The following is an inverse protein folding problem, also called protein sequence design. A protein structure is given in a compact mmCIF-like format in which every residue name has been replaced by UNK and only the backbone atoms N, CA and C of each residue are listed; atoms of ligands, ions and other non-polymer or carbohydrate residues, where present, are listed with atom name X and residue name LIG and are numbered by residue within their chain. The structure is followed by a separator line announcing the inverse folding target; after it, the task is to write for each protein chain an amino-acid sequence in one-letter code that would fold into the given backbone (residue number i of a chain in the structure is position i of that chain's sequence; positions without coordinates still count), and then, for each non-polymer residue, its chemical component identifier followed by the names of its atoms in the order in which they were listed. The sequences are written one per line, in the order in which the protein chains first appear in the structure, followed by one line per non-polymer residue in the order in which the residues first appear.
data_IF_361988225137
#
_entry.id   IF_361988225137
#
_cell.length_a   1.000
_cell.length_b   1.000
_cell.length_c   1.000
_cell.angle_alpha   90.00
_cell.angle_beta   90.00
_cell.angle_gamma   90.00
#
_symmetry.space_group_name_H-M   'P 1'
#
loop_
_entity.id
_entity.type
_entity.pdbx_description
1 polymer ?
#
# COMPACT_ATOMS: atom_id res chain seq x y z
N UNK A 1 -24.53 -3.66 -32.09
CA UNK A 1 -23.45 -4.20 -32.09
C UNK A 1 -21.98 -3.48 -31.69
N UNK A 2 -21.61 -2.79 -33.09
CA UNK A 2 -20.65 -1.69 -32.98
C UNK A 2 -20.22 -1.18 -31.49
N UNK A 3 -21.57 -0.23 -31.87
CA UNK A 3 -21.51 0.88 -30.58
C UNK A 3 -21.74 0.38 -29.09
N UNK A 4 -21.87 -0.88 -28.77
CA UNK A 4 -21.74 -1.46 -27.63
C UNK A 4 -20.90 -2.24 -27.08
N UNK A 5 -20.20 -2.88 -28.42
CA UNK A 5 -18.72 -3.33 -27.78
C UNK A 5 -17.86 -1.72 -27.89
N UNK A 6 -17.72 -0.99 -28.22
CA UNK A 6 -17.04 0.49 -28.26
C UNK A 6 -16.95 1.04 -26.84
N UNK A 7 -18.69 1.22 -26.17
CA UNK A 7 -18.76 1.43 -24.68
C UNK A 7 -18.29 0.25 -23.76
N UNK A 8 -18.52 -1.11 -23.87
CA UNK A 8 -17.92 -1.91 -23.29
C UNK A 8 -16.03 -1.77 -23.11
N UNK A 9 -15.30 -1.65 -24.60
CA UNK A 9 -14.00 -1.30 -24.24
C UNK A 9 -13.89 -0.08 -23.90
N UNK A 10 -14.36 1.22 -23.63
CA UNK A 10 -14.30 2.07 -23.18
C UNK A 10 -14.35 2.13 -21.52
N UNK A 11 -15.80 1.38 -21.37
CA UNK A 11 -15.51 1.31 -19.86
C UNK A 11 -14.57 0.34 -19.23
N UNK A 12 -14.15 -1.12 -19.90
CA UNK A 12 -13.16 -1.33 -19.45
C UNK A 12 -11.70 -0.60 -19.45
N UNK A 13 -11.40 0.59 -20.67
CA UNK A 13 -10.51 1.33 -20.40
C UNK A 13 -10.40 2.22 -18.81
N UNK A 14 -11.43 2.58 -18.87
CA UNK A 14 -11.88 3.41 -17.23
C UNK A 14 -11.45 2.50 -16.14
N UNK A 15 -11.38 1.37 -16.56
CA UNK A 15 -11.15 0.24 -14.80
C UNK A 15 -10.23 -0.10 -15.17
N UNK A 16 -9.33 0.32 -15.72
CA UNK A 16 -7.74 -0.18 -15.39
C UNK A 16 -7.09 0.84 -14.56
N UNK A 17 -5.78 0.18 -13.69
CA UNK A 17 -4.48 1.33 -13.56
C UNK A 17 -3.74 1.31 -14.84
N UNK A 18 -2.99 2.08 -15.15
CA UNK A 18 -2.41 2.42 -16.18
C UNK A 18 -1.16 1.87 -16.12
N UNK A 19 -0.60 1.62 -15.18
CA UNK A 19 0.90 0.99 -14.49
C UNK A 19 0.55 0.38 -12.77
N UNK A 20 1.11 -0.97 -12.96
CA UNK A 20 1.39 -1.67 -11.89
C UNK A 20 2.89 -1.37 -11.74
N UNK A 21 2.84 -1.21 -10.17
CA UNK A 21 4.51 -1.23 -10.16
C UNK A 21 4.65 -2.40 -8.83
N UNK A 22 5.48 -3.42 -8.97
CA UNK A 22 6.06 -4.35 -7.58
C UNK A 22 7.72 -3.66 -7.21
N UNK A 23 7.77 -3.26 -6.05
CA UNK A 23 9.40 -2.88 -5.65
C UNK A 23 9.77 -4.48 -4.99
N UNK A 24 11.01 -4.38 -5.54
CA UNK A 24 12.07 -6.00 -5.06
C UNK A 24 13.37 -5.30 -4.10
N UNK A 25 13.87 -5.80 -3.16
CA UNK A 25 14.78 -5.40 -2.31
C UNK A 25 15.90 -5.57 -2.86
N UNK A 26 16.55 -6.45 -4.17
CA UNK A 26 17.11 -6.85 -5.01
C UNK A 26 17.31 -7.06 -6.68
N UNK A 27 18.03 -6.88 -7.01
CA UNK A 27 17.76 -7.58 -8.87
C UNK A 27 17.37 -8.98 -9.19
N UNK A 28 17.74 -9.75 -8.18
CA UNK A 28 17.37 -11.31 -8.06
C UNK A 28 15.91 -11.41 -7.73
N UNK A 29 15.10 -10.74 -6.55
CA UNK A 29 14.18 -10.96 -6.35
C UNK A 29 13.44 -10.13 -7.07
N UNK A 30 13.78 -8.84 -8.25
CA UNK A 30 13.05 -8.48 -9.37
C UNK A 30 12.50 -9.60 -10.53
N UNK A 31 13.82 -10.29 -10.76
CA UNK A 31 14.07 -11.02 -11.73
C UNK A 31 12.80 -12.34 -11.11
N UNK A 32 12.77 -12.85 -9.63
CA UNK A 32 11.76 -13.80 -9.50
C UNK A 32 10.18 -13.40 -9.42
N UNK A 33 10.35 -12.08 -9.51
CA UNK A 33 8.92 -11.08 -9.39
C UNK A 33 7.98 -10.98 -10.74
N UNK A 34 9.25 -10.60 -11.74
CA UNK A 34 9.01 -10.76 -13.17
C UNK A 34 8.59 -12.05 -14.15
N UNK A 35 9.35 -12.96 -13.74
CA UNK A 35 8.38 -14.21 -13.58
C UNK A 35 6.96 -14.76 -13.52
N UNK A 36 6.83 -14.66 -11.79
CA UNK A 36 5.90 -14.44 -11.23
C UNK A 36 4.75 -13.61 -11.59
N UNK A 37 4.99 -12.36 -12.01
CA UNK A 37 3.65 -11.40 -12.56
C UNK A 37 3.84 -11.86 -14.20
N UNK A 38 4.79 -12.63 -14.64
CA UNK A 38 4.33 -13.15 -16.32
C UNK A 38 3.58 -14.16 -16.43
N UNK A 39 2.93 -15.11 -15.02
CA UNK A 39 2.24 -16.54 -15.21
C UNK A 39 1.24 -15.67 -14.52
N UNK A 40 1.02 -14.56 -13.59
CA UNK A 40 -0.42 -14.17 -13.17
C UNK A 40 -1.17 -13.25 -14.08
N UNK A 41 -2.38 -13.61 -14.61
CA UNK A 41 -3.87 -12.97 -15.34
C UNK A 41 -3.81 -11.30 -14.70
N UNK A 42 -2.96 -10.39 -14.48
CA UNK A 42 -3.08 -9.55 -14.57
C UNK A 42 -3.65 -8.34 -15.62
N UNK A 43 -3.69 -8.79 -16.21
CA UNK A 43 -3.89 -7.71 -18.04
C UNK A 43 -5.38 -7.11 -18.05
N UNK A 44 -6.44 -7.76 -16.99
CA UNK A 44 -7.83 -7.12 -16.99
C UNK A 44 -7.62 -5.94 -15.94
N UNK A 45 -7.27 -6.00 -14.69
CA UNK A 45 -6.59 -4.78 -13.91
C UNK A 45 -5.95 -3.72 -14.15
N UNK A 46 -4.63 -3.62 -15.19
CA UNK A 46 -3.39 -2.88 -15.32
C UNK A 46 -3.32 -3.22 -16.88
N UNK A 47 -2.58 -2.19 -17.44
CA UNK A 47 -2.35 -2.07 -19.09
C UNK A 47 -0.94 -2.35 -18.93
N UNK A 48 -0.09 -2.09 -18.20
CA UNK A 48 1.50 -2.28 -17.97
C UNK A 48 1.60 -2.77 -16.64
N UNK A 49 2.88 -3.53 -16.28
CA UNK A 49 3.25 -3.73 -15.45
C UNK A 49 5.01 -3.26 -15.32
N UNK A 50 5.19 -3.25 -13.96
CA UNK A 50 7.38 -3.23 -13.72
C UNK A 50 7.49 -3.64 -12.64
N UNK A 51 8.49 -4.49 -12.62
CA UNK A 51 9.41 -4.77 -10.94
C UNK A 51 10.89 -3.85 -10.84
N UNK A 52 10.73 -2.62 -9.75
CA UNK A 52 11.74 -2.01 -9.70
C UNK A 52 12.34 -2.67 -8.32
N UNK A 53 13.54 -2.97 -8.45
CA UNK A 53 14.64 -2.69 -7.58
C UNK A 53 15.24 -2.29 -6.22
N UNK A 54 15.27 -2.18 -5.48
CA UNK A 54 15.54 -0.61 -4.37
C UNK A 54 17.39 -0.82 -5.20
N UNK A 55 17.33 0.47 -5.04
CA UNK A 55 18.79 1.73 -5.43
C UNK A 55 19.14 2.74 -4.59
N UNK A 56 20.35 2.51 -4.29
CA UNK A 56 21.54 1.28 -4.54
C UNK A 56 21.32 -0.15 -4.70
N UNK A 57 22.28 -1.08 -5.08
CA UNK A 57 21.58 -2.46 -4.48
C UNK A 57 22.34 -2.89 -3.84
N UNK A 58 21.62 -3.59 -2.77
CA UNK A 58 22.48 -4.16 -1.36
C UNK A 58 22.28 -3.19 -0.47
N UNK A 59 21.99 -1.97 -0.54
CA UNK A 59 21.28 -1.01 0.84
C UNK A 59 19.81 -1.40 0.63
N UNK A 60 19.59 -0.99 2.30
CA UNK A 60 18.06 -1.53 2.49
C UNK A 60 17.56 -0.22 2.75
N UNK A 61 16.39 0.46 1.80
CA UNK A 61 16.39 1.94 1.58
C UNK A 61 14.62 1.74 2.13
N UNK A 62 14.01 0.73 2.83
CA UNK A 62 12.87 0.87 3.18
C UNK A 62 11.93 1.40 2.10
N UNK A 63 10.48 1.72 3.03
CA UNK A 63 9.08 1.89 1.82
C UNK A 63 9.68 3.07 1.53
N UNK A 64 9.77 4.32 2.41
CA UNK A 64 10.08 5.84 2.00
C UNK A 64 11.16 5.55 0.71
N UNK A 65 12.10 5.29 0.64
CA UNK A 65 13.07 5.17 -0.23
C UNK A 65 12.93 4.31 -1.69
N UNK A 66 12.39 3.23 -1.25
CA UNK A 66 11.41 2.63 -2.41
C UNK A 66 10.63 3.60 -3.06
N UNK A 67 9.80 4.26 -2.60
CA UNK A 67 8.68 4.90 -3.30
C UNK A 67 9.40 6.24 -4.02
N UNK A 68 10.49 6.82 -3.70
CA UNK A 68 11.44 7.87 -4.35
C UNK A 68 12.32 7.14 -4.97
N UNK A 69 13.16 5.91 -4.82
CA UNK A 69 13.48 5.35 -5.97
C UNK A 69 12.34 5.03 -7.76
N UNK A 70 11.16 4.24 -7.27
CA UNK A 70 10.43 4.15 -8.03
C UNK A 70 9.88 5.06 -8.95
N UNK A 71 9.49 6.24 -8.22
CA UNK A 71 9.18 7.92 -9.18
C UNK A 71 10.13 8.50 -10.04
N UNK A 72 11.29 8.44 -9.38
CA UNK A 72 12.69 8.59 -10.34
C UNK A 72 12.54 7.67 -11.19
N UNK A 73 12.53 6.31 -11.27
CA UNK A 73 12.48 5.56 -12.39
C UNK A 73 11.45 5.43 -13.40
N UNK A 74 10.37 5.87 -12.96
CA UNK A 74 8.99 5.78 -13.91
C UNK A 74 8.92 7.20 -14.52
N UNK A 75 9.53 8.19 -14.11
CA UNK A 75 9.99 9.78 -14.80
C UNK A 75 9.13 10.66 -14.92
N UNK A 76 9.05 11.10 -15.32
CA UNK A 76 7.96 12.78 -15.11
C UNK A 76 6.72 12.27 -15.77
N UNK A 77 7.22 11.65 -17.27
CA UNK A 77 5.74 12.03 -17.79
C UNK A 77 4.44 10.65 -17.54
N UNK A 78 3.88 10.94 -16.25
CA UNK A 78 3.16 10.02 -15.39
C UNK A 78 1.91 11.22 -15.10
N UNK A 79 2.28 12.72 -15.69
CA UNK A 79 0.37 13.11 -14.75
C UNK A 79 -0.55 13.09 -15.12
N UNK A 80 -1.12 12.19 -16.40
CA UNK A 80 -2.08 11.88 -16.38
C UNK A 80 -3.11 9.96 -15.91
N UNK A 81 -1.94 9.84 -15.34
CA UNK A 81 -1.58 8.07 -15.31
C UNK A 81 -1.99 7.97 -13.90
N UNK A 82 -2.47 6.67 -13.62
CA UNK A 82 -3.04 5.88 -12.66
C UNK A 82 -1.79 4.28 -12.28
N UNK A 83 -1.11 5.14 -11.24
CA UNK A 83 -0.04 3.77 -10.90
C UNK A 83 -0.37 3.30 -9.51
N UNK A 84 -0.70 2.26 -9.27
CA UNK A 84 -0.42 1.05 -8.44
C UNK A 84 1.13 0.92 -7.99
N UNK A 85 1.54 1.15 -6.69
CA UNK A 85 2.88 0.98 -6.07
C UNK A 85 2.53 -0.17 -5.15
N UNK A 86 2.95 -1.33 -5.09
CA UNK A 86 2.78 -2.31 -4.39
C UNK A 86 4.09 -2.48 -3.81
N UNK A 87 4.27 -2.47 -2.30
CA UNK A 87 6.00 -2.60 -1.58
C UNK A 87 6.02 -4.18 -1.49
N UNK A 88 6.51 -4.56 -2.43
CA UNK A 88 7.01 -6.28 -2.13
C UNK A 88 8.40 -6.15 -1.75
N UNK A 89 9.40 -5.43 -1.50
CA UNK A 89 10.25 -5.87 -1.76
C UNK A 89 11.23 -6.79 0.09
N UNK A 90 9.54 -6.53 0.85
CA UNK A 90 10.30 -6.96 2.29
C UNK A 90 10.80 -8.74 1.89
N UNK A 91 11.93 -9.38 2.55
CA UNK A 91 12.74 -10.11 3.07
C UNK A 91 11.54 -11.64 3.11
N UNK A 92 10.16 -11.10 3.73
CA UNK A 92 9.44 -11.97 4.90
C UNK A 92 9.71 -12.80 5.86
N UNK A 93 10.34 -12.12 6.46
CA UNK A 93 11.31 -12.76 7.47
C UNK A 93 10.53 -13.44 8.73
N UNK A 94 9.10 -13.17 8.76
CA UNK A 94 8.42 -13.86 9.55
C UNK A 94 7.32 -14.98 9.05
N UNK A 95 7.71 -14.70 7.80
CA UNK A 95 7.31 -16.07 6.74
C UNK A 95 7.62 -16.39 5.94
N UNK A 96 8.83 -17.53 6.31
CA UNK A 96 10.02 -18.20 5.80
C UNK A 96 9.86 -18.64 4.39
N UNK A 97 8.79 -19.04 4.37
CA UNK A 97 8.16 -20.22 3.34
C UNK A 97 7.86 -18.78 1.84
N UNK A 98 7.78 -17.96 1.97
CA UNK A 98 7.50 -16.96 1.07
C UNK A 98 8.43 -16.20 0.88
N UNK A 99 9.88 -16.36 1.25
CA UNK A 99 10.68 -15.59 1.33
C UNK A 99 11.30 -15.18 -0.58
N UNK A 100 11.46 -16.35 -1.03
CA UNK A 100 11.79 -16.18 -2.56
C UNK A 100 10.68 -15.64 -3.62
N UNK A 101 9.59 -16.20 -2.90
CA UNK A 101 7.95 -15.72 -4.05
C UNK A 101 7.90 -14.30 -3.46
N UNK A 102 7.78 -14.09 -2.25
CA UNK A 102 7.27 -12.66 -1.84
C UNK A 102 5.62 -12.99 -1.50
N UNK A 103 5.44 -12.28 -0.21
CA UNK A 103 4.29 -12.08 0.25
C UNK A 103 3.18 -11.60 -0.94
N UNK A 104 3.20 -10.79 -1.82
CA UNK A 104 2.56 -10.23 -2.94
C UNK A 104 1.67 -11.31 -3.79
N UNK A 105 2.82 -12.58 -3.98
CA UNK A 105 2.39 -13.58 -4.44
C UNK A 105 1.93 -15.20 -4.00
N UNK A 106 1.99 -15.23 -2.82
CA UNK A 106 0.70 -15.91 -1.52
C UNK A 106 -0.39 -16.29 -2.49
N UNK A 107 -0.19 -17.80 -2.12
CA UNK A 107 -1.48 -18.83 -2.64
C UNK A 107 -2.75 -18.76 -1.56
N UNK A 108 -3.69 -18.22 -1.86
CA UNK A 108 -4.82 -18.19 -1.20
C UNK A 108 -5.90 -19.69 -1.02
N UNK A 109 -6.39 -20.24 -0.31
CA UNK A 109 -7.57 -21.31 -0.58
C UNK A 109 -8.21 -21.49 -2.28
N UNK A 110 -8.43 -20.61 -2.54
CA UNK A 110 -9.27 -20.55 -3.67
C UNK A 110 -8.34 -20.50 -4.78
N UNK A 111 -6.94 -20.47 -4.81
CA UNK A 111 -5.91 -20.74 -5.31
C UNK A 111 -5.67 -19.59 -6.56
N UNK A 112 -6.27 -18.29 -5.95
CA UNK A 112 -5.24 -17.22 -6.07
C UNK A 112 -4.66 -16.61 -5.26
N UNK A 113 -3.69 -15.49 -6.10
CA UNK A 113 -2.76 -14.71 -5.10
C UNK A 113 -3.24 -13.54 -4.61
N UNK A 114 -2.42 -13.08 -3.37
CA UNK A 114 -2.71 -11.87 -2.89
C UNK A 114 -2.59 -10.57 -3.97
N UNK A 115 -1.97 -10.85 -4.99
CA UNK A 115 -2.15 -9.79 -5.70
C UNK A 115 -3.24 -9.87 -6.83
N UNK A 116 -3.90 -11.21 -7.15
CA UNK A 116 -5.03 -11.22 -7.94
C UNK A 116 -6.31 -10.89 -6.96
N UNK A 117 -6.33 -11.00 -5.60
CA UNK A 117 -7.47 -10.31 -4.67
C UNK A 117 -7.40 -9.05 -4.95
N UNK A 118 -5.90 -8.19 -4.13
CA UNK A 118 -5.73 -6.88 -4.48
C UNK A 118 -6.03 -6.38 -5.55
N UNK A 119 -5.54 -6.45 -6.81
CA UNK A 119 -6.53 -6.17 -8.06
C UNK A 119 -7.54 -5.68 -8.10
N UNK A 120 -8.06 -7.36 -7.79
CA UNK A 120 -9.69 -7.41 -8.01
C UNK A 120 -10.44 -5.85 -7.14
N UNK A 121 -10.24 -6.00 -5.95
CA UNK A 121 -10.86 -5.53 -4.62
C UNK A 121 -10.32 -3.74 -5.52
N UNK A 122 -9.55 -3.74 -5.74
CA UNK A 122 -8.92 -2.32 -6.07
C UNK A 122 -9.39 -1.41 -7.80
N UNK A 123 -9.94 -2.60 -8.53
CA UNK A 123 -10.64 -2.32 -10.20
C UNK A 123 -11.13 -0.87 -10.11
N UNK A 124 -12.25 -1.14 -9.03
CA UNK A 124 -13.37 -0.27 -8.69
C UNK A 124 -12.75 1.06 -8.00
N UNK A 125 -11.40 1.27 -7.07
CA UNK A 125 -10.67 2.39 -6.91
C UNK A 125 -10.09 3.49 -8.03
N UNK A 126 -9.90 2.51 -9.04
CA UNK A 126 -9.18 3.22 -10.28
C UNK A 126 -10.20 4.07 -10.88
N UNK A 127 -11.43 3.63 -10.72
CA UNK A 127 -12.74 4.76 -11.12
C UNK A 127 -12.85 5.76 -10.85
N UNK A 128 -12.79 6.06 -9.57
CA UNK A 128 -12.79 6.81 -8.16
C UNK A 128 -12.02 7.73 -8.14
N UNK A 129 -10.91 7.32 -8.06
CA UNK A 129 -9.68 8.54 -7.37
C UNK A 129 -9.15 9.15 -9.32
N UNK A 130 -8.54 10.14 -8.30
CA UNK A 130 -7.73 11.32 -10.16
C UNK A 130 -6.48 10.14 -10.18
N UNK A 131 -6.00 10.71 -11.50
CA UNK A 131 -4.27 10.39 -12.02
C UNK A 131 -3.60 10.38 -10.55
N UNK A 132 -2.52 9.69 -10.19
CA UNK A 132 -1.88 9.66 -8.90
C UNK A 132 -1.17 8.67 -9.13
N UNK A 133 -0.41 8.50 -8.03
CA UNK A 133 0.11 7.25 -7.20
C UNK A 133 -0.48 6.77 -6.35
N UNK A 134 -0.73 5.47 -6.56
CA UNK A 134 -1.45 5.13 -4.93
C UNK A 134 -0.44 3.70 -4.53
N UNK A 135 -0.49 4.13 -3.06
CA UNK A 135 0.51 3.10 -2.23
C UNK A 135 -0.15 2.15 -1.67
N UNK A 136 0.51 0.94 -1.31
CA UNK A 136 -0.22 -0.13 -0.31
C UNK A 136 0.99 -0.95 -0.14
N UNK A 137 0.89 -1.63 0.69
CA UNK A 137 1.48 -3.05 1.43
C UNK A 137 1.22 -3.93 0.63
N UNK A 138 2.51 -4.74 0.45
CA UNK A 138 2.46 -6.34 -0.79
C UNK A 138 1.23 -7.49 0.28
N UNK A 139 1.16 -7.21 1.89
CA UNK A 139 0.95 -8.06 2.74
C UNK A 139 -0.34 -7.98 3.57
N UNK A 140 -1.33 -7.17 2.79
CA UNK A 140 -2.73 -6.88 3.12
C UNK A 140 -3.81 -7.23 1.81
N UNK A 141 -4.93 -7.71 2.46
CA UNK A 141 -5.88 -7.47 1.62
C UNK A 141 -6.90 -6.22 1.79
N UNK A 142 -7.43 -5.32 1.29
CA UNK A 142 -8.54 -4.53 2.07
C UNK A 142 -9.17 -4.60 1.73
N UNK A 143 -10.59 -4.44 2.17
CA UNK A 143 -12.01 -4.12 1.76
C UNK A 143 -12.63 -2.46 1.34
N UNK A 144 -12.44 -2.23 -0.38
CA UNK A 144 -12.25 -0.75 -0.22
C UNK A 144 -14.48 -0.37 -0.38
N UNK A 145 -15.09 -1.23 -0.03
CA UNK A 145 -16.54 -1.17 -0.64
C UNK A 145 -17.22 0.05 0.04
N UNK A 146 -16.53 0.36 1.19
CA UNK A 146 -17.68 1.64 1.56
C UNK A 146 -16.91 2.95 1.24
N UNK A 147 -15.18 2.87 0.31
CA UNK A 147 -15.66 4.42 -0.64
C UNK A 147 -15.99 4.43 -1.87
N UNK A 148 -17.00 5.41 -2.00
CA UNK A 148 -17.92 5.71 -3.06
C UNK A 148 -17.56 7.18 -3.95
N UNK A 149 -16.73 8.13 -3.05
CA UNK A 149 -16.37 9.23 -3.42
C UNK A 149 -15.02 10.09 -3.02
N UNK A 150 -14.55 10.45 -4.17
CA UNK A 150 -13.17 11.44 -3.86
C UNK A 150 -13.73 12.63 -4.01
N UNK A 151 -12.95 13.41 -2.97
CA UNK A 151 -13.23 14.75 -3.21
C UNK A 151 -11.56 15.51 -4.19
N UNK A 152 -12.56 16.01 -4.91
CA UNK A 152 -11.94 16.71 -6.05
C UNK A 152 -10.66 17.36 -6.02
N UNK A 153 -10.97 17.96 -4.90
CA UNK A 153 -9.24 19.50 -4.66
C UNK A 153 -8.64 18.61 -3.66
N UNK A 154 -8.50 17.02 -2.74
CA UNK A 154 -7.57 16.60 -2.59
C UNK A 154 -6.15 16.52 -2.81
N UNK A 155 -4.98 16.76 -2.64
CA UNK A 155 -3.81 16.39 -3.58
C UNK A 155 -3.39 14.96 -2.62
N UNK A 156 -3.99 14.25 -1.38
CA UNK A 156 -3.49 13.45 -0.65
C UNK A 156 -4.96 12.54 -0.21
N UNK A 157 -4.96 11.24 -0.27
CA UNK A 157 -6.07 10.80 0.12
C UNK A 157 -5.46 9.58 1.15
N UNK A 158 -5.71 9.65 2.67
CA UNK A 158 -5.19 8.42 3.31
C UNK A 158 -6.28 7.55 3.88
N UNK A 159 -6.23 6.56 3.75
CA UNK A 159 -7.68 5.48 3.85
C UNK A 159 -7.26 4.87 5.45
N UNK A 160 -8.11 4.73 6.17
CA UNK A 160 -8.29 4.74 7.68
C UNK A 160 -8.73 3.35 7.57
N UNK A 161 -8.74 2.25 8.31
CA UNK A 161 -9.34 1.09 9.07
C UNK A 161 -9.95 1.35 10.76
N UNK A 162 -11.35 1.20 11.43
CA UNK A 162 -11.71 1.04 12.42
C UNK A 162 -11.10 -0.25 13.11
N UNK A 163 -9.91 -0.03 13.94
CA UNK A 163 -8.94 -1.30 14.55
C UNK A 163 -9.28 -1.50 16.13
N UNK A 164 -9.02 -2.44 16.74
CA UNK A 164 -8.92 -2.46 18.42
C UNK A 164 -7.65 -1.75 19.22
N UNK A 165 -7.75 -1.47 20.06
CA UNK A 165 -6.22 -0.92 20.46
C UNK A 165 -5.41 -1.43 20.34
N UNK A 166 -5.51 -3.03 20.40
CA UNK A 166 -4.40 -4.24 20.67
C UNK A 166 -3.68 -4.00 19.11
N UNK A 167 -4.36 -3.91 18.17
CA UNK A 167 -4.31 -3.68 17.00
C UNK A 167 -2.94 -2.69 16.43
N UNK A 168 -3.94 -1.20 16.84
CA UNK A 168 -3.49 0.42 16.98
C UNK A 168 -1.87 0.48 17.47
N UNK A 169 -1.33 0.31 18.27
CA UNK A 169 0.02 0.08 18.77
C UNK A 169 0.82 -0.18 18.27
N UNK A 170 0.50 -1.27 16.60
CA UNK A 170 1.62 -1.44 16.06
C UNK A 170 1.60 -0.96 15.03
N UNK A 171 0.22 0.27 14.26
CA UNK A 171 0.60 0.65 13.13
C UNK A 171 -0.03 2.26 13.78
N UNK A 172 0.07 3.07 12.49
CA UNK A 172 0.05 4.66 12.38
C UNK A 172 -1.91 4.47 13.20
N UNK A 173 -2.16 5.95 13.48
CA UNK A 173 -3.18 6.14 14.53
C UNK A 173 -3.34 7.59 13.72
N UNK A 174 -5.01 8.27 13.11
CA UNK A 174 -5.48 9.00 12.33
C UNK A 174 -5.86 10.01 13.55
N UNK A 175 -5.64 10.84 14.16
CA UNK A 175 -6.32 11.78 14.98
C UNK A 175 -7.25 13.14 14.85
N UNK A 176 -8.47 12.74 14.59
CA UNK A 176 -9.33 14.02 14.00
C UNK A 176 -9.85 14.84 14.81
N UNK A 177 -10.06 15.96 14.50
CA UNK A 177 -11.10 16.63 15.60
C UNK A 177 -12.51 16.84 15.12
N UNK A 178 -13.23 16.82 15.91
CA UNK A 178 -14.67 16.75 16.12
C UNK A 178 -15.05 17.40 14.68
N UNK A 179 -15.07 18.01 13.94
CA UNK A 179 -15.12 18.29 12.30
C UNK A 179 -14.73 17.54 11.29
N UNK A 180 -14.12 16.40 11.84
CA UNK A 180 -13.58 15.67 10.84
C UNK A 180 -12.12 15.82 10.32
N UNK A 181 -11.07 17.08 10.70
CA UNK A 181 -10.22 17.20 9.86
C UNK A 181 -8.88 16.92 10.84
N UNK A 182 -7.88 16.35 9.84
CA UNK A 182 -6.97 15.59 10.80
C UNK A 182 -6.13 16.45 11.50
N UNK A 183 -6.07 16.44 13.02
CA UNK A 183 -5.32 16.77 13.65
C UNK A 183 -3.56 16.15 13.48
N UNK A 184 -3.58 15.17 13.68
CA UNK A 184 -1.94 14.44 13.53
C UNK A 184 -2.34 13.01 13.46
N UNK A 185 -0.84 12.51 12.82
CA UNK A 185 -0.53 11.37 12.45
C UNK A 185 0.32 10.85 13.91
N UNK A 186 0.03 9.62 14.94
CA UNK A 186 0.44 8.93 15.41
C UNK A 186 1.24 7.70 14.74
N UNK A 187 2.27 7.54 15.03
CA UNK A 187 3.43 6.53 14.82
C UNK A 187 3.67 5.39 15.86
N UNK A 188 2.64 4.43 15.76
CA UNK A 188 3.01 2.73 16.55
C UNK A 188 2.94 3.64 18.28
N UNK A 189 1.49 4.35 18.73
CA UNK A 189 1.45 5.06 19.78
C UNK A 189 1.37 3.79 21.09
N UNK A 190 1.66 4.61 22.17
CA UNK A 190 1.22 3.86 23.33
C UNK A 190 -0.33 4.09 23.52
N UNK A 191 -0.96 2.72 24.37
CA UNK A 191 -2.28 3.14 24.98
C UNK A 191 -2.96 4.58 25.35
N UNK A 192 -1.83 4.82 26.22
CA UNK A 192 -2.17 5.78 26.88
C UNK A 192 -2.13 7.03 26.07
N UNK A 193 -1.03 7.46 24.96
CA UNK A 193 -0.68 8.68 23.97
C UNK A 193 -1.95 8.39 23.10
N UNK A 194 -2.39 7.40 22.85
CA UNK A 194 -4.37 7.50 22.07
C UNK A 194 -5.18 8.14 22.98
N UNK A 195 -5.04 7.89 24.20
CA UNK A 195 -6.76 8.14 24.51
C UNK A 195 -6.09 9.85 24.80
N UNK A 196 -4.71 10.45 25.57
CA UNK A 196 -4.48 11.60 25.38
C UNK A 196 -4.57 12.57 24.39
N UNK A 197 -4.20 11.91 23.19
CA UNK A 197 -4.66 12.71 21.92
C UNK A 197 -6.24 12.80 21.53
N UNK A 198 -6.63 12.33 22.00
CA UNK A 198 -8.52 11.78 21.42
C UNK A 198 -8.24 11.11 20.42
N UNK A 199 -7.27 9.99 20.49
CA UNK A 199 -7.53 9.05 18.75
C UNK A 199 -8.87 8.21 19.11
N UNK A 200 -9.36 8.10 20.18
CA UNK A 200 -10.64 6.95 20.88
C UNK A 200 -11.77 7.35 20.02
N UNK A 201 -12.04 6.57 18.95
CA UNK A 201 -13.71 6.73 18.44
C UNK A 201 -14.96 6.43 19.17
N UNK A 202 -15.93 7.13 19.18
CA UNK A 202 -17.15 6.71 20.17
C UNK A 202 -17.38 5.13 19.79
N UNK A 203 -17.28 4.29 19.24
CA UNK A 203 -16.90 2.82 19.18
C UNK A 203 -16.11 2.39 20.16
N UNK A 204 -15.38 3.08 20.74
CA UNK A 204 -13.83 2.54 21.27
C UNK A 204 -13.05 1.97 20.50
N UNK A 205 -13.11 2.22 19.26
CA UNK A 205 -11.94 1.61 17.91
C UNK A 205 -11.62 2.92 18.47
N UNK A 206 -10.40 2.78 17.09
CA UNK A 206 -9.15 3.75 16.93
C UNK A 206 -9.30 3.72 15.06
N UNK A 207 -8.93 4.97 14.47
CA UNK A 207 -8.11 4.91 12.87
C UNK A 207 -6.92 4.61 12.64
N UNK A 208 -7.21 3.61 12.06
CA UNK A 208 -5.04 2.83 11.73
C UNK A 208 -4.85 3.39 10.67
N UNK A 209 -3.69 3.58 10.03
CA UNK A 209 -3.11 3.90 9.00
C UNK A 209 -3.44 1.82 7.47
N UNK A 210 -3.76 2.03 6.32
CA UNK A 210 -3.40 1.48 5.67
C UNK A 210 -3.35 1.39 4.40
N UNK A 211 -3.82 2.22 3.45
CA UNK A 211 -2.85 2.97 1.93
C UNK A 211 -3.25 3.96 1.90
N UNK A 212 -2.92 4.76 0.81
CA UNK A 212 -2.81 5.98 0.48
C UNK A 212 -2.74 6.13 -1.23
N UNK A 213 -3.05 7.25 -1.33
CA UNK A 213 -2.93 8.41 -2.73
C UNK A 213 -2.34 9.48 -2.69
N UNK A 214 -1.35 9.82 -3.92
CA UNK A 214 -0.85 10.80 -4.04
C UNK A 214 -1.54 11.44 -4.95
N UNK A 215 -1.49 12.43 -5.33
CA UNK A 215 -1.15 13.48 -6.67
C UNK A 215 -0.22 13.60 -7.48
N UNK A 216 0.28 13.48 -8.29
CA UNK A 216 1.08 13.92 -9.25
C UNK A 216 2.43 15.33 -8.76
N UNK A 217 1.41 16.00 -8.32
CA UNK A 217 2.26 17.36 -7.52
C UNK A 217 2.80 16.60 -6.28
N UNK A 218 2.66 16.02 -5.49
CA UNK A 218 2.80 15.41 -4.63
C UNK A 218 4.67 14.99 -4.93
N UNK A 219 3.99 13.67 -6.11
CA UNK A 219 5.01 12.82 -6.82
C UNK A 219 6.17 13.55 -7.26
N UNK A 220 6.04 14.73 -7.71
CA UNK A 220 7.27 15.90 -8.04
C UNK A 220 8.05 16.08 -7.42
N UNK A 221 7.25 16.99 -6.33
CA UNK A 221 8.52 17.01 -5.59
C UNK A 221 9.33 16.32 -4.66
N UNK A 222 8.52 14.70 -4.57
CA UNK A 222 9.60 13.74 -4.25
C UNK A 222 10.71 13.39 -5.28
N UNK A 223 9.56 13.23 -6.55
CA UNK A 223 11.35 13.14 -7.94
C UNK A 223 12.55 14.48 -7.40
N UNK A 224 12.05 15.76 -7.44
CA UNK A 224 12.93 16.88 -7.54
C UNK A 224 13.58 16.35 -6.41
N UNK A 225 13.33 15.75 -4.60
CA UNK A 225 14.01 15.52 -3.82
C UNK A 225 14.98 15.03 -4.09
N UNK A 226 14.65 13.62 -4.69
CA UNK A 226 15.52 12.38 -5.42
C UNK A 226 16.63 13.18 -6.44
N UNK A 227 16.85 14.28 -7.00
CA UNK A 227 17.07 14.74 -7.93
C UNK A 227 18.06 15.43 -7.19
N UNK A 228 18.00 16.09 -6.85
CA UNK A 228 18.76 16.93 -5.56
C UNK A 228 19.79 16.21 -4.71
N UNK A 229 19.35 15.14 -4.04
CA UNK A 229 20.14 14.49 -3.01
C UNK A 229 20.71 12.96 -3.65
N UNK A 230 20.19 12.47 -4.58
CA UNK A 230 20.25 11.49 -5.16
C UNK A 230 19.92 10.20 -4.22
N UNK A 231 19.96 9.41 -4.61
CA UNK A 231 19.11 7.79 -3.98
C UNK A 231 19.29 7.82 -2.35
N UNK A 232 18.19 7.35 -1.98
CA UNK A 232 18.19 6.78 -0.45
C UNK A 232 19.33 6.10 -0.28
N UNK A 233 20.26 6.00 0.88
CA UNK A 233 21.23 5.35 1.32
C UNK A 233 20.65 4.51 2.68
N UNK A 234 19.93 5.02 3.12
CA UNK A 234 19.16 4.78 4.66
C UNK A 234 17.44 4.84 4.97
N UNK A 235 17.50 3.42 5.27
CA UNK A 235 16.13 2.75 5.26
C UNK A 235 15.00 4.05 6.17
N UNK A 236 14.20 4.33 5.14
CA UNK A 236 12.87 4.85 5.52
C UNK A 236 11.91 4.62 5.56
N UNK A 237 10.84 5.03 5.66
CA UNK A 237 9.41 4.39 6.00
C UNK A 237 8.21 5.18 5.50
N UNK A 238 7.38 4.94 4.29
CA UNK A 238 6.59 6.05 3.76
C UNK A 238 5.61 6.08 4.97
N UNK A 239 5.01 5.05 5.32
CA UNK A 239 3.93 5.01 6.68
C UNK A 239 4.61 6.28 7.91
N UNK A 240 5.55 5.82 7.85
CA UNK A 240 5.94 6.49 9.19
C UNK A 240 6.41 8.07 8.97
N UNK A 241 7.35 8.25 7.85
CA UNK A 241 8.04 9.44 7.67
C UNK A 241 7.08 10.33 6.10
N UNK A 242 6.49 9.93 5.95
CA UNK A 242 5.53 10.83 5.35
C UNK A 242 4.05 10.90 5.67
N UNK A 243 3.30 10.06 6.55
CA UNK A 243 2.10 10.80 7.12
C UNK A 243 2.32 11.37 8.14
N UNK A 244 3.12 11.24 9.62
CA UNK A 244 3.27 11.74 10.54
C UNK A 244 3.24 13.24 10.53
N UNK A 245 4.22 14.00 9.85
CA UNK A 245 4.31 15.63 9.04
C UNK A 245 2.60 16.06 8.51
N UNK A 246 1.71 15.12 8.47
CA UNK A 246 0.28 15.57 8.24
C UNK A 246 -0.39 16.27 9.62
N UNK A 247 -1.53 16.75 8.80
CA UNK A 247 -2.72 17.44 9.86
C UNK A 247 -2.16 18.87 10.34
N UNK A 248 -2.99 19.43 10.87
CA UNK A 248 -3.13 20.97 11.39
C UNK A 248 -2.07 20.88 12.55
N UNK A 249 -1.78 20.14 13.54
CA UNK A 249 -0.84 20.13 14.39
C UNK A 249 0.28 18.87 14.77
N UNK A 250 0.67 18.65 13.76
CA UNK A 250 2.01 17.41 14.03
C UNK A 250 2.85 17.05 14.96
N UNK A 251 2.67 15.47 14.76
CA UNK A 251 4.14 15.57 15.71
C UNK A 251 5.28 15.52 15.15
N UNK A 252 6.39 16.45 14.95
CA UNK A 252 7.47 16.39 14.79
C UNK A 252 8.97 15.63 15.59
N UNK A 253 8.62 15.13 16.72
CA UNK A 253 9.50 14.77 18.20
C UNK A 253 10.46 13.65 17.10
N UNK A 254 10.32 12.87 15.87
CA UNK A 254 10.95 11.83 15.41
C UNK A 254 12.29 12.47 14.40
N UNK A 255 11.91 13.67 14.31
CA UNK A 255 12.96 13.84 13.18
C UNK A 255 14.15 14.02 12.97
N UNK A 256 14.59 14.20 14.60
CA UNK A 256 15.97 13.82 15.11
C UNK A 256 16.57 12.26 15.58
N UNK A 257 15.43 11.56 15.55
CA UNK A 257 15.73 10.54 16.01
C UNK A 257 16.58 9.44 15.45
N UNK A 258 17.37 8.70 15.67
CA UNK A 258 18.34 7.85 14.61
C UNK A 258 19.44 8.34 14.09
N UNK A 259 20.02 7.62 13.16
CA UNK A 259 21.05 8.57 12.12
C UNK A 259 20.86 9.68 11.70
N UNK A 260 21.87 10.63 11.68
CA UNK A 260 21.80 11.67 10.66
C UNK A 260 21.66 11.63 9.62
N UNK A 261 21.80 11.34 8.62
CA UNK A 261 20.98 10.85 7.45
C UNK A 261 19.78 10.32 7.49
N UNK A 262 19.40 9.86 8.24
CA UNK A 262 17.77 9.33 8.40
C UNK A 262 16.65 10.57 8.73
N UNK A 263 17.42 11.71 9.65
CA UNK A 263 16.87 12.76 10.03
C UNK A 263 16.71 13.53 8.88
N UNK A 264 17.93 13.80 8.12
CA UNK A 264 17.67 14.63 6.77
C UNK A 264 16.56 14.30 5.59
N UNK A 265 16.55 13.08 5.65
CA UNK A 265 14.99 12.65 4.67
C UNK A 265 14.37 12.95 5.29
N UNK A 266 13.78 12.62 6.81
CA UNK A 266 12.38 12.72 7.37
C UNK A 266 12.57 14.38 7.82
N UNK A 267 13.64 15.54 7.55
CA UNK A 267 13.50 16.81 7.99
C UNK A 267 13.00 17.08 5.97
N UNK A 268 13.31 16.38 5.39
CA UNK A 268 12.87 16.87 3.68
C UNK A 268 11.75 16.09 3.51
N UNK A 269 10.78 14.83 3.83
CA UNK A 269 10.21 14.70 3.59
C UNK A 269 8.48 15.67 4.90
N UNK A 270 9.27 16.12 6.11
CA UNK A 270 8.17 16.78 6.86
C UNK A 270 8.04 18.41 6.07
N UNK A 271 9.23 19.36 5.09
CA UNK A 271 8.81 19.97 4.59
C UNK A 271 7.87 20.10 3.31
N UNK A 272 7.43 18.91 3.22
CA UNK A 272 6.45 18.52 1.87
C UNK A 272 5.36 18.45 2.55
N UNK A 273 5.31 17.52 3.10
CA UNK A 273 3.75 16.73 3.76
C UNK A 273 3.01 17.40 4.47
N UNK A 274 4.21 18.41 5.70
CA UNK A 274 3.51 19.13 6.34
C UNK A 274 2.36 20.66 5.73
N UNK A 275 2.19 20.73 4.70
CA UNK A 275 1.84 21.60 3.81
C UNK A 275 0.30 20.97 3.18
N UNK A 276 -0.01 19.66 3.32
CA UNK A 276 -0.83 18.66 2.93
C UNK A 276 -1.71 18.70 3.89
N UNK A 277 -3.02 19.09 3.54
CA UNK A 277 -4.00 18.69 3.78
C UNK A 277 -4.84 17.32 3.60
N UNK A 278 -4.60 15.98 3.96
CA UNK A 278 -5.30 14.38 3.41
C UNK A 278 -6.74 14.77 3.82
N UNK A 279 -7.40 13.57 2.46
CA UNK A 279 -8.69 13.44 2.71
C UNK A 279 -8.32 12.29 4.15
N UNK A 280 -8.55 11.98 4.85
CA UNK A 280 -8.75 10.79 5.70
C UNK A 280 -10.23 10.18 5.39
N UNK A 281 -9.74 8.58 4.73
CA UNK A 281 -11.17 7.91 4.60
C UNK A 281 -11.50 6.69 5.52
N UNK A 282 -12.37 6.58 6.50
CA UNK A 282 -12.29 5.57 7.02
C UNK A 282 -13.24 4.58 6.41
N UNK A 283 -13.26 3.46 6.14
CA UNK A 283 -13.53 2.16 5.64
C UNK A 283 -13.97 1.31 6.47
N UNK A 284 -14.17 1.69 7.57
CA UNK A 284 -14.80 0.80 8.84
C UNK A 284 -14.29 -0.55 9.01
N UNK A 285 -14.87 -1.04 10.06
CA UNK A 285 -14.45 -2.37 10.68
C UNK A 285 -14.51 -3.33 9.63
N UNK A 286 -13.12 -4.14 9.97
CA UNK A 286 -12.76 -5.53 9.03
C UNK A 286 -12.42 -5.02 7.49
N UNK A 287 -11.93 -3.84 7.30
CA UNK A 287 -11.64 -3.66 5.55
C UNK A 287 -10.01 -3.69 5.71
N UNK A 288 -9.35 -4.17 6.62
CA UNK A 288 -8.12 -4.03 6.69
C UNK A 288 -7.69 -6.19 7.28
N UNK A 289 -7.03 -6.58 6.09
CA UNK A 289 -6.34 -8.04 6.34
C UNK A 289 -4.89 -8.21 5.87
N UNK A 290 -4.38 -8.41 6.90
CA UNK A 290 -2.69 -8.26 7.48
C UNK A 290 -2.29 -9.74 6.83
N UNK A 291 -1.51 -10.11 6.38
CA UNK A 291 -1.10 -11.69 6.09
C UNK A 291 0.12 -11.58 6.23
N UNK A 292 1.03 -11.29 7.57
CA UNK A 292 2.29 -10.47 7.81
C UNK A 292 2.77 -11.72 8.53
N UNK A 293 2.40 -13.29 8.83
CA UNK A 293 2.69 -14.07 9.41
C UNK A 293 2.02 -15.34 8.78
N UNK A 294 2.45 -16.74 9.00
CA UNK A 294 2.01 -17.84 8.70
C UNK A 294 0.83 -17.59 9.87
N UNK A 295 0.67 -17.13 11.71
CA UNK A 295 -0.87 -17.17 12.12
C UNK A 295 -2.07 -16.66 11.35
N UNK A 296 -1.91 -15.13 10.77
CA UNK A 296 -2.81 -14.46 10.60
C UNK A 296 -3.06 -14.95 9.14
N UNK A 297 -2.29 -15.39 8.43
CA UNK A 297 -2.76 -16.19 7.14
C UNK A 297 -4.03 -17.41 7.14
N UNK A 298 -3.77 -18.09 8.07
CA UNK A 298 -4.39 -19.61 8.91
C UNK A 298 -5.41 -18.86 9.66
N UNK A 299 -5.42 -17.67 10.56
CA UNK A 299 -6.75 -17.01 10.83
C UNK A 299 -7.69 -16.75 9.63
N UNK A 300 -7.25 -15.82 8.78
CA UNK A 300 -7.99 -15.42 7.43
C UNK A 300 -8.44 -16.39 6.95
N UNK A 301 -7.56 -17.55 6.65
CA UNK A 301 -8.10 -18.53 5.93
C UNK A 301 -9.05 -20.13 6.42
N UNK A 302 -9.53 -19.55 7.93
CA UNK A 302 -10.44 -19.95 8.50
C UNK A 302 -12.11 -20.08 7.45
N UNK A 303 -12.21 -21.30 7.30
CA UNK A 303 -13.53 -20.42 6.81
C UNK A 303 -14.61 -19.91 7.05
N UNK A 304 -14.66 -19.80 8.57
CA UNK A 304 -15.82 -18.51 9.05
C UNK A 304 -15.54 -17.16 9.41
N UNK A 305 -14.14 -16.88 9.03
CA UNK A 305 -13.15 -16.09 8.93
C UNK A 305 -14.06 -15.07 8.33
N UNK A 306 -14.27 -13.53 8.41
CA UNK A 306 -14.52 -12.42 8.01
C UNK A 306 -13.94 -11.96 6.43
N UNK A 307 -13.01 -12.93 6.39
CA UNK A 307 -12.00 -12.71 5.31
C UNK A 307 -12.56 -13.28 4.17
N UNK A 308 -12.67 -14.90 4.97
CA UNK A 308 -12.79 -15.85 4.15
C UNK A 308 -14.41 -16.33 3.46
N UNK A 309 -15.42 -15.05 4.27
CA UNK A 309 -16.83 -14.82 3.68
C UNK A 309 -16.57 -13.66 2.90
N UNK A 310 -15.65 -12.49 3.06
CA UNK A 310 -15.69 -11.61 1.95
C UNK A 310 -15.18 -11.57 0.44
N UNK A 311 -13.96 -12.59 0.96
CA UNK A 311 -13.16 -12.77 -0.67
C UNK A 311 -13.11 -13.82 -0.84
N UNK A 312 -13.35 -15.29 -0.22
CA UNK A 312 -12.91 -16.57 -0.82
C UNK A 312 -14.64 -16.92 -1.42
N UNK A 313 -14.76 -17.36 -2.74
CA UNK A 313 -16.04 -17.57 -3.46
C UNK A 313 -16.43 -18.95 -2.70
N UNK A 314 -15.45 -19.74 -2.38
CA UNK A 314 -15.49 -21.32 -2.45
C UNK A 314 -14.25 -21.87 -1.74
N UNK A 315 -14.26 -22.54 -0.37
CA UNK A 315 -13.26 -23.50 0.01
C UNK A 315 -13.06 -24.51 -1.30
N UNK A 316 -12.18 -24.15 -1.61
CA UNK A 316 -11.95 -25.63 -3.04
C UNK A 316 -11.01 -26.37 -1.84
N UNK A 317 -11.57 -28.02 -1.51
CA UNK A 317 -11.46 -28.80 -0.85
C UNK A 317 -10.12 -29.75 -1.57
N UNK A 318 -9.52 -29.15 -2.78
CA UNK A 318 -8.31 -29.44 -3.27
C UNK A 318 -7.85 -28.44 -2.60
N UNK A 319 -6.81 -29.09 -2.29
CA UNK A 319 -5.42 -28.38 -2.02
C UNK A 319 -4.55 -28.42 -3.60
N UNK A 320 -4.77 -27.12 -4.16
CA UNK A 320 -4.05 -26.78 -5.76
C UNK A 320 -2.76 -26.92 -5.26
N UNK A 321 -1.88 -28.10 -5.36
CA UNK A 321 -0.32 -28.01 -5.57
C UNK A 321 -0.39 -27.58 -6.83
N UNK A 322 0.51 -26.34 -7.10
CA UNK A 322 0.50 -25.66 -8.87
C UNK A 322 2.23 -26.33 -9.15
N UNK A 323 2.83 -27.87 -8.69
CA UNK A 323 3.91 -28.65 -9.17
C UNK A 323 3.62 -29.00 -10.67
N UNK A 324 2.91 -28.05 -11.11
CA UNK A 324 3.43 -28.57 -13.09
C UNK A 324 4.38 -28.50 -13.71
N UNK A 325 5.54 -29.01 -13.22
CA UNK A 325 7.01 -29.14 -14.32
C UNK A 325 7.79 -29.76 -13.43
N UNK A 326 7.78 -30.99 -12.13
CA UNK A 326 8.81 -31.75 -11.95
C UNK A 326 8.57 -32.78 -12.55
N UNK A 327 9.37 -33.28 -14.06
CA UNK A 327 9.23 -34.66 -14.33
C UNK A 327 10.40 -34.75 -14.01
N UNK A 328 10.57 -35.14 -13.35
CA UNK A 328 12.08 -35.81 -13.09
C UNK A 328 12.58 -36.93 -14.01
N UNK A 329 14.11 -36.68 -14.49
CA UNK A 329 14.91 -37.25 -14.95
C UNK A 329 16.18 -37.48 -13.86
#
# INVERSE_FOLDING_TARGET
MKSTLLTENCLQKLQMWDLLVLTAGSELQKRNFEILLADTDVNQYCRRTVVIADYPAGVRIGSGGATLNVLHTIGETMDKQKVLLVHSGGLSQRMPHLSALGKIFATLPDGSTILEKKLSTYKHLSTIISPGLLVCASDVIEDISAFKHCEATSEMIAFATESSLEVAVDHGVFVLDPEGNLKSVLQKPSLEFIEEADGVLPTGNVLTDCFYWMSWSICKQLTALWQERGPCTVETCCYGDFMRPLGYAPLLDYLEQGPSELSLWRKSFAEIFSKISPQVVNLGVHSFFHMGTPRELLEHCHRDSTFSQKFLASFSEAVHCSLSNCTGR
#
